data_IF_151813077760
#
_entry.id   IF_151813077760
#
_cell.length_a   1.000
_cell.length_b   1.000
_cell.length_c   1.000
_cell.angle_alpha   90.00
_cell.angle_beta   90.00
_cell.angle_gamma   90.00
#
_symmetry.space_group_name_H-M   'P 1'
#
loop_
_entity.id
_entity.type
_entity.pdbx_description
1 polymer ?
#
# COMPACT_ATOMS: atom_id res chain seq x y z
N UNK A 1 7.12 2.21 -89.79
CA UNK A 1 6.97 3.93 -89.90
C UNK A 1 6.13 4.12 -89.20
N UNK A 2 5.88 4.52 -87.76
CA UNK A 2 7.02 5.41 -86.62
C UNK A 2 6.74 4.33 -85.14
N UNK A 3 7.69 4.82 -84.84
CA UNK A 3 7.73 5.32 -82.87
C UNK A 3 6.91 5.13 -81.94
N UNK A 4 8.14 4.66 -81.08
CA UNK A 4 7.20 4.81 -79.08
C UNK A 4 8.08 4.26 -78.23
N UNK A 5 9.05 5.11 -77.30
CA UNK A 5 9.65 4.73 -76.45
C UNK A 5 9.16 5.72 -75.32
N UNK A 6 8.65 4.45 -74.07
CA UNK A 6 7.81 5.57 -72.84
C UNK A 6 7.42 4.18 -72.06
N UNK A 7 8.54 4.66 -70.81
CA UNK A 7 8.07 4.08 -70.05
C UNK A 7 9.19 3.37 -68.28
N UNK A 8 10.36 3.99 -69.32
CA UNK A 8 11.35 3.27 -67.58
C UNK A 8 12.27 4.32 -66.96
N UNK A 9 11.65 5.55 -66.78
CA UNK A 9 12.68 6.42 -66.49
C UNK A 9 11.86 6.36 -64.82
N UNK A 10 10.41 6.63 -65.12
CA UNK A 10 9.64 7.29 -63.91
C UNK A 10 9.81 6.54 -62.47
N UNK A 11 9.47 5.49 -62.69
CA UNK A 11 9.86 4.78 -61.52
C UNK A 11 11.37 4.37 -61.07
N UNK A 12 11.90 4.98 -60.98
CA UNK A 12 13.48 4.90 -60.95
C UNK A 12 13.84 5.89 -60.00
N UNK A 13 13.03 6.94 -60.51
CA UNK A 13 12.95 8.82 -59.98
C UNK A 13 12.27 8.84 -58.97
N UNK A 14 11.05 8.13 -58.93
CA UNK A 14 10.03 8.10 -57.45
C UNK A 14 10.81 7.40 -56.45
N UNK A 15 11.62 6.14 -56.89
CA UNK A 15 12.41 5.84 -55.36
C UNK A 15 13.75 6.47 -55.11
N UNK A 16 14.49 7.35 -55.92
CA UNK A 16 15.12 8.00 -55.38
C UNK A 16 14.42 9.69 -54.67
N UNK A 17 13.36 9.54 -54.82
CA UNK A 17 12.71 11.29 -54.15
C UNK A 17 12.44 10.95 -53.22
N UNK A 18 11.97 9.13 -52.68
CA UNK A 18 11.23 8.74 -51.52
C UNK A 18 12.96 8.64 -50.49
N UNK A 19 13.71 8.15 -51.14
CA UNK A 19 15.35 8.08 -49.95
C UNK A 19 15.52 9.41 -49.47
N UNK A 20 15.68 10.21 -50.45
CA UNK A 20 15.88 11.94 -50.33
C UNK A 20 14.87 12.45 -49.26
N UNK A 21 13.89 11.89 -49.16
CA UNK A 21 12.64 12.81 -48.15
C UNK A 21 13.34 11.41 -46.57
N UNK A 22 13.88 10.25 -46.74
CA UNK A 22 13.59 9.89 -45.67
C UNK A 22 14.95 10.29 -44.53
N UNK A 23 15.86 11.00 -45.65
CA UNK A 23 17.26 11.55 -44.78
C UNK A 23 17.08 13.12 -43.99
N UNK A 24 16.06 13.74 -44.23
CA UNK A 24 15.77 14.59 -43.18
C UNK A 24 15.19 14.34 -41.92
N UNK A 25 16.48 14.59 -41.33
CA UNK A 25 16.34 14.83 -40.12
C UNK A 25 16.17 16.14 -39.08
N UNK A 26 14.90 16.62 -38.91
CA UNK A 26 14.61 17.97 -38.62
C UNK A 26 15.59 18.16 -37.85
N UNK A 27 15.85 19.85 -38.12
CA UNK A 27 17.04 20.56 -37.25
C UNK A 27 16.52 20.98 -35.75
N UNK A 28 15.61 20.55 -35.77
CA UNK A 28 14.85 20.88 -33.88
C UNK A 28 15.85 20.16 -32.89
N UNK A 29 16.83 18.86 -33.54
CA UNK A 29 17.50 17.43 -32.71
C UNK A 29 18.82 18.00 -32.48
N UNK A 30 19.21 18.95 -33.74
CA UNK A 30 20.55 19.38 -33.55
C UNK A 30 21.08 20.16 -32.63
N UNK A 31 20.06 21.06 -32.24
CA UNK A 31 19.90 22.04 -30.84
C UNK A 31 19.92 21.69 -29.37
N UNK A 32 18.95 20.46 -29.14
CA UNK A 32 18.82 19.71 -27.69
C UNK A 32 20.34 18.83 -27.51
N UNK A 33 20.82 18.44 -28.49
CA UNK A 33 22.20 17.64 -27.75
C UNK A 33 23.01 18.38 -27.70
N UNK A 34 23.63 20.22 -28.14
CA UNK A 34 24.27 20.68 -27.21
C UNK A 34 23.73 21.39 -25.77
N UNK A 35 22.74 21.28 -25.79
CA UNK A 35 22.28 22.01 -24.53
C UNK A 35 22.84 20.85 -23.10
N UNK A 36 23.05 20.01 -23.73
CA UNK A 36 23.25 18.51 -22.60
C UNK A 36 24.85 18.61 -21.99
N UNK A 37 25.63 18.65 -23.31
CA UNK A 37 26.95 18.79 -22.88
C UNK A 37 27.30 19.96 -22.00
N UNK A 38 26.39 21.19 -21.75
CA UNK A 38 27.19 22.56 -20.62
C UNK A 38 26.05 22.59 -19.77
N UNK A 39 26.23 22.17 -18.54
CA UNK A 39 25.17 22.42 -17.64
C UNK A 39 24.70 23.45 -16.75
N UNK A 40 24.43 24.02 -18.11
CA UNK A 40 23.48 25.98 -17.94
C UNK A 40 22.22 25.47 -17.81
N UNK A 41 21.40 25.81 -16.67
CA UNK A 41 20.48 25.48 -15.86
C UNK A 41 19.38 27.04 -16.36
N UNK A 42 20.20 27.86 -16.74
CA UNK A 42 19.61 29.14 -17.39
C UNK A 42 19.00 29.19 -19.07
N UNK A 43 19.04 27.76 -19.96
CA UNK A 43 18.43 27.82 -20.84
C UNK A 43 16.80 27.39 -20.94
N UNK A 44 16.75 26.50 -20.29
CA UNK A 44 15.61 25.79 -19.57
C UNK A 44 14.07 26.58 -19.52
N UNK A 45 14.45 28.19 -18.93
CA UNK A 45 13.09 28.91 -18.45
C UNK A 45 12.71 29.77 -19.63
N UNK A 46 13.08 29.59 -21.10
CA UNK A 46 13.24 30.35 -22.05
C UNK A 46 12.22 29.82 -23.49
N UNK A 47 11.41 28.36 -23.48
CA UNK A 47 10.54 28.28 -23.87
C UNK A 47 9.28 28.00 -23.63
N UNK A 48 9.07 28.59 -22.32
CA UNK A 48 7.22 28.57 -22.02
C UNK A 48 6.62 29.73 -22.43
N UNK A 49 6.23 29.42 -24.26
CA UNK A 49 5.72 30.39 -24.67
C UNK A 49 3.98 29.82 -24.03
N UNK A 50 3.17 31.49 -23.68
CA UNK A 50 2.06 31.15 -22.76
C UNK A 50 0.45 30.72 -23.50
N UNK A 51 -0.19 30.33 -23.53
CA UNK A 51 -1.77 30.20 -24.11
C UNK A 51 -1.67 29.19 -25.38
N UNK A 52 -1.76 27.56 -24.74
CA UNK A 52 -2.40 26.62 -25.16
C UNK A 52 -2.82 25.61 -24.97
N UNK A 53 -4.30 25.74 -24.55
CA UNK A 53 -4.95 24.50 -23.50
C UNK A 53 -5.05 23.50 -24.42
N UNK A 54 -4.66 21.98 -24.09
CA UNK A 54 -4.66 20.78 -25.07
C UNK A 54 -6.29 20.61 -24.81
N UNK A 55 -6.74 20.76 -25.81
CA UNK A 55 -8.27 19.99 -25.83
C UNK A 55 -7.91 18.63 -26.43
N UNK A 56 -7.79 17.38 -25.33
CA UNK A 56 -8.14 16.26 -25.50
C UNK A 56 -9.25 15.91 -25.72
N UNK A 57 -9.88 15.37 -26.95
CA UNK A 57 -11.24 14.81 -27.54
C UNK A 57 -11.22 13.44 -27.03
N UNK A 58 -11.38 12.80 -25.88
CA UNK A 58 -11.32 11.86 -25.61
C UNK A 58 -12.61 10.89 -26.38
N UNK A 59 -12.51 10.36 -27.36
CA UNK A 59 -13.33 9.19 -28.22
C UNK A 59 -13.80 7.96 -27.14
N UNK A 60 -14.71 8.00 -26.31
CA UNK A 60 -15.14 7.09 -25.65
C UNK A 60 -15.71 6.02 -26.61
N UNK A 61 -14.92 4.49 -26.19
CA UNK A 61 -15.38 3.30 -26.76
C UNK A 61 -15.70 2.81 -25.58
N UNK A 62 -17.41 2.88 -26.17
CA UNK A 62 -18.86 1.72 -24.92
C UNK A 62 -18.14 0.45 -24.88
N UNK A 63 -17.80 -0.28 -23.89
CA UNK A 63 -17.95 -1.64 -23.60
C UNK A 63 -17.61 -1.78 -22.80
N UNK A 64 -19.21 -2.49 -22.35
CA UNK A 64 -19.98 -2.29 -20.97
C UNK A 64 -19.27 -3.12 -19.99
N UNK A 65 -20.36 -2.62 -18.48
CA UNK A 65 -20.16 -3.26 -16.89
C UNK A 65 -19.02 -2.48 -16.39
N UNK A 66 -19.20 -1.37 -15.82
CA UNK A 66 -19.14 -0.80 -14.58
C UNK A 66 -20.10 -1.04 -13.67
N UNK A 67 -19.78 -1.91 -12.28
CA UNK A 67 -20.81 -1.31 -11.14
C UNK A 67 -20.39 0.29 -10.36
N UNK A 68 -21.23 0.87 -10.72
CA UNK A 68 -21.42 2.46 -10.61
C UNK A 68 -21.19 2.86 -9.03
N UNK A 69 -20.00 2.68 -8.01
CA UNK A 69 -20.26 3.37 -6.86
C UNK A 69 -20.00 4.73 -7.05
N UNK A 70 -20.81 5.61 -6.75
CA UNK A 70 -21.20 6.44 -7.09
C UNK A 70 -20.57 7.60 -5.46
N UNK A 71 -19.38 7.94 -5.70
CA UNK A 71 -18.71 8.58 -4.71
C UNK A 71 -19.39 9.95 -4.74
N UNK A 72 -20.23 10.10 -3.94
CA UNK A 72 -20.64 11.74 -3.79
C UNK A 72 -19.84 12.35 -2.95
N UNK A 73 -19.03 13.28 -4.16
CA UNK A 73 -18.10 13.93 -2.95
C UNK A 73 -18.43 14.73 -1.90
N UNK A 74 -18.39 14.12 -0.95
CA UNK A 74 -18.36 15.10 0.59
C UNK A 74 -18.13 16.06 0.67
N UNK A 75 -18.14 17.33 0.36
CA UNK A 75 -17.58 18.82 0.63
C UNK A 75 -16.72 18.41 2.35
N UNK A 76 -15.59 18.53 2.05
CA UNK A 76 -15.05 19.04 3.72
C UNK A 76 -15.92 20.11 4.05
N UNK A 77 -16.35 19.84 5.49
CA UNK A 77 -16.89 21.27 6.21
C UNK A 77 -15.58 22.21 6.64
N UNK A 78 -15.51 23.79 5.89
CA UNK A 78 -15.12 24.82 6.86
C UNK A 78 -14.83 24.87 8.00
N UNK A 79 -13.96 24.09 8.37
CA UNK A 79 -13.46 24.27 9.88
C UNK A 79 -12.70 26.30 10.07
N UNK A 80 -13.74 26.50 10.58
CA UNK A 80 -13.91 28.20 11.38
C UNK A 80 -12.83 27.32 12.49
N UNK A 81 -11.43 27.96 12.45
CA UNK A 81 -10.42 28.21 13.55
C UNK A 81 -10.89 29.43 14.33
N UNK A 82 -12.29 29.15 15.87
CA UNK A 82 -12.61 29.61 16.82
C UNK A 82 -10.77 29.91 17.75
N UNK A 83 -10.85 31.13 17.85
CA UNK A 83 -9.66 31.56 18.65
C UNK A 83 -9.89 31.23 19.94
N UNK A 84 -8.94 30.26 20.74
CA UNK A 84 -9.01 30.15 21.94
C UNK A 84 -8.45 30.47 22.45
N UNK A 85 -9.31 31.35 23.68
CA UNK A 85 -8.74 32.56 24.52
C UNK A 85 -7.95 31.71 25.37
N UNK A 86 -6.60 32.07 25.77
CA UNK A 86 -6.39 31.67 27.31
C UNK A 86 -6.73 32.04 28.50
N UNK A 87 -7.70 31.05 29.03
CA UNK A 87 -8.16 31.28 30.53
C UNK A 87 -7.03 31.21 31.31
N UNK A 88 -7.13 32.41 31.72
CA UNK A 88 -5.96 32.86 33.34
C UNK A 88 -5.67 31.26 34.06
N UNK A 89 -5.16 30.46 34.01
CA UNK A 89 -4.76 29.15 35.07
C UNK A 89 -4.89 30.04 36.35
N UNK A 90 -5.35 29.96 37.49
CA UNK A 90 -5.61 30.59 38.54
C UNK A 90 -5.06 29.60 39.76
N UNK A 91 -3.92 29.58 40.20
CA UNK A 91 -3.04 28.86 41.06
C UNK A 91 -3.52 28.87 41.97
N UNK A 92 -4.10 27.65 42.33
CA UNK A 92 -4.47 27.92 44.14
C UNK A 92 -3.75 27.14 44.74
N UNK A 93 -2.76 28.01 45.59
CA UNK A 93 -1.56 27.68 46.32
C UNK A 93 -2.93 27.54 47.87
N UNK A 94 -2.93 25.94 48.01
CA UNK A 94 -3.72 25.50 49.60
C UNK A 94 -2.75 24.25 50.02
N UNK A 95 -2.42 25.03 50.95
CA UNK A 95 -1.97 24.23 52.48
C UNK A 95 -1.43 22.19 52.41
N UNK A 96 -0.10 22.60 53.07
CA UNK A 96 0.10 21.67 54.01
C UNK A 96 -0.59 20.28 54.49
N UNK A 97 0.25 19.25 53.14
CA UNK A 97 0.30 18.22 53.56
C UNK A 97 0.89 17.59 55.27
N UNK A 98 -0.20 17.15 55.69
CA UNK A 98 0.23 16.51 57.14
C UNK A 98 1.46 15.27 56.82
N UNK A 99 2.13 15.09 57.52
CA UNK A 99 3.02 14.17 58.09
C UNK A 99 1.92 12.05 58.63
N UNK A 100 2.31 11.62 57.42
CA UNK A 100 1.23 10.22 57.94
C UNK A 100 2.95 9.79 58.91
N UNK A 101 2.43 9.05 59.51
CA UNK A 101 3.22 7.85 60.87
C UNK A 101 3.76 6.96 59.28
N UNK A 102 4.90 6.47 59.44
CA UNK A 102 5.61 5.51 58.71
C UNK A 102 5.00 4.33 59.41
N UNK A 103 4.50 3.04 58.80
CA UNK A 103 4.42 2.18 59.31
C UNK A 103 5.38 1.49 59.03
N UNK A 104 5.35 0.24 60.33
CA UNK A 104 6.79 -0.76 59.98
C UNK A 104 6.93 -1.63 58.79
N UNK A 105 8.21 -1.58 57.70
CA UNK A 105 8.27 -2.34 57.14
C UNK A 105 8.00 -3.91 57.40
N UNK A 106 7.24 -4.30 57.25
CA UNK A 106 6.50 -6.12 57.36
C UNK A 106 7.95 -6.07 56.25
N UNK A 107 9.29 -7.06 56.06
CA UNK A 107 9.78 -7.71 55.28
C UNK A 107 9.39 -8.94 55.40
N UNK A 108 7.84 -8.94 54.89
CA UNK A 108 7.35 -9.98 54.61
C UNK A 108 8.18 -10.54 52.68
N UNK A 109 9.11 -11.34 52.48
CA UNK A 109 9.26 -11.95 51.66
C UNK A 109 8.47 -12.46 51.42
N UNK A 110 7.70 -11.89 50.30
CA UNK A 110 6.93 -12.40 49.52
C UNK A 110 8.07 -13.54 48.45
N UNK A 111 8.16 -14.50 48.74
CA UNK A 111 8.54 -15.58 47.78
C UNK A 111 7.54 -15.48 46.38
N UNK A 112 8.27 -14.59 45.62
CA UNK A 112 7.78 -14.63 44.81
C UNK A 112 8.02 -16.58 44.06
N UNK A 113 6.95 -17.15 44.72
CA UNK A 113 6.38 -18.21 44.04
C UNK A 113 5.93 -17.71 42.66
N UNK A 114 7.28 -17.98 41.93
CA UNK A 114 7.42 -18.04 40.58
C UNK A 114 6.78 -19.31 39.32
N UNK A 115 5.33 -19.66 40.26
CA UNK A 115 4.15 -20.42 39.58
C UNK A 115 4.70 -20.34 37.81
N UNK A 116 4.84 -20.94 37.66
CA UNK A 116 4.77 -21.39 36.14
C UNK A 116 4.25 -22.30 36.28
N UNK A 117 2.34 -21.56 36.94
CA UNK A 117 1.96 -21.72 35.76
C UNK A 117 1.91 -20.55 34.34
N UNK A 118 1.60 -22.00 33.45
CA UNK A 118 1.57 -21.17 32.25
C UNK A 118 -0.01 -20.20 31.93
N UNK A 119 0.73 -19.26 32.04
CA UNK A 119 -0.18 -18.05 31.57
C UNK A 119 -0.17 -17.92 30.45
N UNK A 120 -0.99 -18.75 29.72
CA UNK A 120 -1.21 -18.96 28.50
C UNK A 120 -1.45 -17.71 27.63
N UNK A 121 -0.43 -17.18 26.86
CA UNK A 121 -1.23 -16.18 26.39
C UNK A 121 -2.50 -15.80 25.99
N UNK A 122 -3.41 -15.41 25.94
CA UNK A 122 -4.58 -15.71 25.61
C UNK A 122 -4.79 -15.62 23.89
N UNK A 123 -5.93 -16.86 23.46
CA UNK A 123 -5.43 -17.77 22.46
C UNK A 123 -5.76 -16.56 21.20
N UNK A 124 -6.61 -15.55 21.54
CA UNK A 124 -6.88 -14.76 20.30
C UNK A 124 -5.39 -13.82 20.05
N UNK A 125 -5.18 -13.14 21.52
CA UNK A 125 -3.71 -12.33 21.02
C UNK A 125 -2.57 -12.66 20.75
N UNK A 126 -2.30 -14.19 21.05
CA UNK A 126 -1.40 -14.72 19.99
C UNK A 126 -1.35 -14.83 18.75
N UNK A 127 -2.84 -14.95 18.45
CA UNK A 127 -3.06 -15.24 16.59
C UNK A 127 -3.23 -13.35 16.35
N UNK A 128 -2.87 -12.35 16.94
CA UNK A 128 -2.75 -10.63 16.44
C UNK A 128 -1.27 -11.10 16.34
N UNK A 129 -0.46 -11.75 17.22
CA UNK A 129 1.03 -11.18 17.49
C UNK A 129 1.53 -12.31 16.03
N UNK A 130 0.45 -13.24 15.52
CA UNK A 130 1.42 -14.36 14.39
C UNK A 130 0.74 -13.50 13.57
N UNK A 131 -0.45 -12.94 13.24
CA UNK A 131 -0.76 -11.94 12.25
C UNK A 131 -0.05 -10.82 12.05
N UNK A 132 0.58 -10.26 13.14
CA UNK A 132 1.31 -8.95 12.66
C UNK A 132 3.06 -9.60 12.54
N UNK A 133 3.38 -10.54 12.72
CA UNK A 133 4.28 -11.42 12.18
C UNK A 133 4.95 -11.56 10.74
N UNK A 134 3.14 -11.88 10.22
CA UNK A 134 2.79 -12.79 9.20
C UNK A 134 3.68 -12.18 7.86
N UNK A 135 3.05 -11.08 7.57
CA UNK A 135 3.68 -9.96 6.10
C UNK A 135 5.12 -9.77 6.53
N UNK A 136 5.69 -10.36 7.30
CA UNK A 136 7.36 -10.64 7.56
C UNK A 136 7.70 -11.62 7.03
N UNK A 137 7.35 -12.41 7.48
CA UNK A 137 7.70 -14.06 6.73
C UNK A 137 7.57 -13.83 4.74
N UNK A 138 6.03 -13.29 4.08
CA UNK A 138 6.55 -13.07 2.98
C UNK A 138 7.30 -12.00 2.47
N UNK A 139 7.73 -10.72 3.17
CA UNK A 139 8.82 -9.99 2.89
C UNK A 139 9.94 -10.73 2.16
N UNK A 140 10.40 -11.40 3.60
CA UNK A 140 11.58 -12.86 3.35
C UNK A 140 11.32 -13.53 2.57
N UNK A 141 10.12 -14.12 1.99
CA UNK A 141 9.97 -14.82 0.13
C UNK A 141 10.09 -14.46 -0.68
N UNK A 142 9.85 -12.98 -0.78
CA UNK A 142 9.97 -12.36 -1.65
C UNK A 142 11.61 -11.54 -1.76
N UNK A 143 12.15 -11.70 -0.91
CA UNK A 143 13.74 -11.06 -0.83
C UNK A 143 14.82 -12.36 -0.96
N UNK A 144 14.46 -13.54 -0.92
CA UNK A 144 15.18 -14.35 -0.92
C UNK A 144 16.11 -14.94 -1.92
N UNK A 145 16.79 -13.80 -2.33
CA UNK A 145 17.43 -14.00 -3.82
C UNK A 145 18.85 -13.54 -3.52
N UNK A 146 20.10 -14.64 -3.99
CA UNK A 146 21.39 -13.68 -4.14
C UNK A 146 21.95 -12.66 -5.08
N UNK A 147 21.17 -12.37 -5.35
CA UNK A 147 20.95 -11.13 -5.99
C UNK A 147 20.47 -9.86 -5.25
N UNK A 148 19.81 -10.04 -3.86
CA UNK A 148 19.61 -8.67 -3.27
C UNK A 148 20.29 -7.96 -2.87
N UNK A 149 20.57 -6.79 -3.41
CA UNK A 149 21.22 -5.81 -3.00
C UNK A 149 20.69 -4.95 -2.11
N UNK A 150 21.13 -4.61 -0.95
CA UNK A 150 20.76 -3.88 -0.06
C UNK A 150 20.60 -2.07 -0.04
N UNK A 151 21.19 -1.71 -1.15
CA UNK A 151 21.20 -0.08 -1.19
C UNK A 151 20.36 0.34 -2.03
N UNK A 152 19.26 -0.05 -2.83
CA UNK A 152 17.68 0.43 -3.44
C UNK A 152 16.73 -1.15 -3.11
N UNK A 153 16.61 -1.39 -1.84
CA UNK A 153 15.43 -2.28 -0.93
C UNK A 153 13.93 -1.81 -2.13
N UNK A 154 13.70 -0.81 -2.64
CA UNK A 154 12.42 -0.71 -3.13
C UNK A 154 12.49 -0.70 -4.34
N UNK A 155 13.84 -0.23 -5.21
CA UNK A 155 13.73 -0.29 -6.71
C UNK A 155 14.07 -1.51 -6.68
N UNK A 156 14.51 -3.01 -5.75
CA UNK A 156 13.97 -4.22 -6.37
C UNK A 156 13.23 -4.57 -5.94
N UNK A 157 12.33 -4.55 -5.21
CA UNK A 157 11.09 -5.13 -5.21
C UNK A 157 10.24 -4.56 -6.18
N UNK A 158 10.62 -3.49 -6.53
CA UNK A 158 9.76 -3.02 -8.43
C UNK A 158 9.98 -3.93 -9.19
N UNK A 159 11.06 -4.22 -9.19
CA UNK A 159 11.70 -5.55 -10.51
C UNK A 159 11.02 -6.84 -10.03
N UNK A 160 10.62 -7.56 -9.04
CA UNK A 160 10.24 -8.37 -8.94
C UNK A 160 9.34 -9.05 -9.82
N UNK A 161 9.75 -10.45 -10.59
CA UNK A 161 8.98 -11.02 -11.57
C UNK A 161 8.13 -12.58 -10.75
N UNK A 162 7.47 -13.27 -11.82
CA UNK A 162 7.16 -14.65 -11.19
C UNK A 162 7.05 -14.90 -9.40
N UNK A 163 7.26 -16.24 -8.81
CA UNK A 163 6.96 -16.23 -7.50
C UNK A 163 6.82 -15.02 -6.52
N UNK A 164 8.02 -14.44 -6.61
CA UNK A 164 8.74 -13.53 -5.75
C UNK A 164 7.83 -11.95 -5.87
N UNK A 165 7.30 -11.92 -6.77
CA UNK A 165 6.15 -10.64 -7.02
C UNK A 165 4.65 -10.85 -6.51
N UNK A 166 4.95 -12.75 -6.82
CA UNK A 166 3.53 -13.25 -5.73
C UNK A 166 3.50 -12.92 -4.42
N UNK A 167 4.46 -13.23 -3.78
CA UNK A 167 5.15 -13.06 -2.58
C UNK A 167 5.19 -11.82 -2.06
N UNK A 168 5.18 -11.08 -2.65
CA UNK A 168 5.17 -9.41 -2.61
C UNK A 168 4.11 -9.00 -2.62
N UNK A 169 3.40 -9.63 -3.35
CA UNK A 169 2.25 -8.76 -3.43
C UNK A 169 1.16 -9.70 -2.06
N UNK A 170 1.40 -11.05 -1.62
CA UNK A 170 1.06 -11.14 -0.18
C UNK A 170 1.24 -10.44 0.86
N UNK A 171 2.60 -9.84 0.78
CA UNK A 171 3.24 -9.32 1.94
C UNK A 171 2.44 -8.10 1.96
N UNK A 172 2.19 -7.52 0.79
CA UNK A 172 1.24 -5.78 0.96
C UNK A 172 -0.54 -6.46 1.44
N UNK A 173 -1.00 -7.35 0.96
CA UNK A 173 -2.23 -8.08 0.66
C UNK A 173 -2.65 -8.25 2.81
N UNK A 174 -1.48 -8.69 3.24
CA UNK A 174 -1.43 -9.10 4.39
C UNK A 174 -1.56 -8.09 5.50
N UNK A 175 -0.58 -6.67 5.15
CA UNK A 175 -1.11 -5.56 6.02
C UNK A 175 -2.20 -4.95 6.09
N UNK A 176 -3.37 -5.10 4.94
CA UNK A 176 -4.25 -4.45 5.20
C UNK A 176 -5.05 -5.31 5.71
N UNK A 177 -5.21 -6.89 5.73
CA UNK A 177 -6.29 -7.40 6.43
C UNK A 177 -5.35 -7.60 8.05
N UNK A 178 -4.18 -7.77 8.16
CA UNK A 178 -3.85 -6.89 9.59
C UNK A 178 -4.55 -5.89 9.88
N UNK A 179 -4.32 -4.62 9.59
CA UNK A 179 -5.78 -3.53 10.11
C UNK A 179 -6.48 -3.61 10.52
N UNK A 180 -7.59 -4.19 9.68
CA UNK A 180 -8.55 -4.96 9.31
C UNK A 180 -8.96 -5.51 10.81
N UNK A 181 -8.72 -7.02 11.00
CA UNK A 181 -8.32 -7.53 11.90
C UNK A 181 -7.91 -6.95 13.03
N UNK A 182 -7.17 -6.31 13.37
CA UNK A 182 -6.85 -5.71 14.82
C UNK A 182 -7.71 -4.76 15.19
N UNK A 183 -8.21 -4.05 14.11
CA UNK A 183 -9.25 -3.24 14.55
C UNK A 183 -10.73 -4.05 15.00
N UNK A 184 -11.17 -5.15 14.32
CA UNK A 184 -12.34 -5.87 14.62
C UNK A 184 -12.47 -6.81 16.28
N UNK A 185 -10.97 -6.93 16.46
CA UNK A 185 -10.58 -8.05 17.51
C UNK A 185 -10.32 -6.45 18.69
N UNK A 186 -10.27 -5.51 18.59
CA UNK A 186 -10.43 -4.38 19.27
C UNK A 186 -11.83 -4.14 19.79
N UNK A 187 -12.39 -3.97 19.12
CA UNK A 187 -13.97 -4.24 18.95
C UNK A 187 -14.55 -4.82 19.93
N UNK A 188 -14.53 -6.30 19.83
CA UNK A 188 -14.91 -7.57 19.90
C UNK A 188 -14.32 -7.36 21.52
N UNK A 189 -13.04 -7.30 22.17
CA UNK A 189 -12.92 -6.74 23.34
C UNK A 189 -13.35 -6.03 24.13
N UNK A 190 -13.74 -5.11 23.49
CA UNK A 190 -14.29 -3.56 24.22
C UNK A 190 -15.87 -3.90 24.11
N UNK A 191 -16.58 -4.79 23.68
CA UNK A 191 -17.54 -4.96 23.77
C UNK A 191 -18.33 -6.04 24.70
N UNK A 192 -16.97 -6.55 25.23
CA UNK A 192 -17.14 -7.84 26.14
C UNK A 192 -17.81 -9.30 25.93
N UNK A 193 -17.70 -9.00 24.45
CA UNK A 193 -18.09 -10.43 23.59
C UNK A 193 -17.29 -11.79 23.73
N UNK A 194 -18.01 -12.88 24.05
CA UNK A 194 -17.71 -14.19 24.42
C UNK A 194 -16.26 -14.81 24.40
N UNK A 195 -15.04 -14.62 24.60
CA UNK A 195 -13.71 -14.97 24.77
C UNK A 195 -13.20 -16.21 23.87
N UNK A 196 -14.19 -17.06 24.16
CA UNK A 196 -14.11 -18.86 23.37
C UNK A 196 -14.79 -18.66 21.57
N UNK A 197 -15.59 -17.29 21.56
CA UNK A 197 -16.12 -17.23 20.19
C UNK A 197 -15.10 -16.22 19.83
N UNK A 198 -14.39 -15.30 20.49
CA UNK A 198 -13.55 -14.48 19.41
C UNK A 198 -11.84 -14.88 19.27
N UNK A 199 -11.85 -16.30 19.78
CA UNK A 199 -10.74 -17.13 19.99
C UNK A 199 -10.91 -17.83 18.81
N UNK A 200 -11.93 -18.48 18.50
CA UNK A 200 -12.02 -19.60 17.06
C UNK A 200 -12.26 -18.93 16.13
N UNK A 201 -12.94 -17.81 15.93
CA UNK A 201 -13.21 -16.63 14.98
C UNK A 201 -11.15 -16.07 14.84
N UNK A 202 -10.52 -15.89 15.52
CA UNK A 202 -8.93 -15.50 15.40
C UNK A 202 -8.08 -16.54 15.27
N UNK A 203 -8.61 -18.23 15.34
CA UNK A 203 -7.64 -19.05 14.79
C UNK A 203 -7.99 -19.11 13.22
N UNK A 204 -9.20 -19.29 12.80
CA UNK A 204 -9.86 -19.31 11.44
C UNK A 204 -9.70 -18.28 10.79
N UNK A 205 -9.44 -16.76 11.05
CA UNK A 205 -8.49 -15.99 10.55
C UNK A 205 -6.95 -16.08 10.21
N UNK A 206 -6.43 -17.02 11.37
CA UNK A 206 -5.23 -16.86 10.80
C UNK A 206 -5.00 -18.06 9.82
N UNK A 207 -5.87 -18.72 10.52
CA UNK A 207 -5.33 -20.38 9.45
C UNK A 207 -5.73 -20.02 7.91
N UNK A 208 -6.93 -18.96 7.48
CA UNK A 208 -7.22 -18.62 6.11
C UNK A 208 -6.40 -17.55 5.56
N UNK A 209 -5.28 -16.96 6.53
CA UNK A 209 -4.22 -16.05 6.40
C UNK A 209 -3.09 -16.68 5.50
N UNK A 210 -2.55 -17.96 6.57
CA UNK A 210 -1.58 -19.09 6.17
C UNK A 210 -2.30 -19.28 4.64
N UNK A 211 -2.97 -19.39 4.80
CA UNK A 211 -3.43 -20.51 3.56
C UNK A 211 -3.20 -19.88 2.39
N UNK A 212 -4.42 -18.40 2.36
CA UNK A 212 -4.15 -17.39 1.12
C UNK A 212 -2.53 -16.88 0.75
N UNK A 213 -1.85 -17.04 1.42
CA UNK A 213 -0.41 -16.60 1.21
C UNK A 213 0.23 -17.89 0.76
N UNK A 214 -0.26 -19.12 1.01
CA UNK A 214 0.60 -20.05 -0.02
C UNK A 214 0.00 -20.42 -0.96
N UNK A 215 -1.74 -20.21 -1.06
CA UNK A 215 -2.22 -20.11 -2.56
C UNK A 215 -1.97 -18.63 -3.54
N UNK A 216 -1.48 -17.77 -3.02
CA UNK A 216 -0.65 -16.68 -3.76
C UNK A 216 0.36 -17.11 -4.23
N UNK A 217 1.24 -18.08 -3.80
CA UNK A 217 2.80 -18.26 -4.17
C UNK A 217 2.37 -19.28 -5.37
N UNK A 218 1.53 -20.26 -5.08
CA UNK A 218 1.01 -21.04 -6.19
C UNK A 218 0.13 -20.81 -7.14
N UNK A 219 0.15 -19.47 -7.30
CA UNK A 219 -1.00 -18.81 -8.21
C UNK A 219 -2.70 -19.21 -8.48
N UNK A 220 -3.09 -20.21 -7.90
CA UNK A 220 -4.45 -19.98 -7.85
C UNK A 220 -5.50 -19.69 -7.67
N UNK A 221 -5.74 -18.35 -8.53
CA UNK A 221 -6.79 -17.41 -8.16
C UNK A 221 -8.13 -17.84 -7.50
N UNK A 222 -8.91 -18.82 -8.29
CA UNK A 222 -10.45 -18.97 -7.55
C UNK A 222 -10.03 -19.32 -6.46
N UNK A 223 -9.47 -20.23 -5.16
CA UNK A 223 -9.09 -20.87 -4.35
C UNK A 223 -8.78 -19.47 -3.50
N UNK A 224 -7.95 -18.36 -4.08
CA UNK A 224 -7.46 -17.50 -3.22
C UNK A 224 -8.44 -16.25 -2.64
N UNK A 225 -9.35 -16.61 -3.74
CA UNK A 225 -10.62 -15.54 -3.61
C UNK A 225 -11.77 -15.95 -2.63
N UNK A 226 -11.83 -17.60 -2.33
CA UNK A 226 -12.75 -18.36 -1.40
C UNK A 226 -12.07 -17.80 -0.07
N UNK A 227 -10.91 -18.45 -0.11
CA UNK A 227 -10.50 -18.12 1.61
C UNK A 227 -10.30 -16.98 2.05
N UNK A 228 -10.08 -15.68 0.63
CA UNK A 228 -10.05 -14.68 1.20
C UNK A 228 -11.78 -13.80 1.83
N UNK A 229 -12.73 -14.33 1.32
CA UNK A 229 -13.82 -14.63 1.74
C UNK A 229 -14.10 -14.87 2.95
N UNK A 230 -13.26 -15.99 3.25
CA UNK A 230 -14.00 -16.19 4.53
C UNK A 230 -12.85 -15.81 5.56
N UNK A 231 -11.91 -15.19 5.51
CA UNK A 231 -11.51 -14.05 6.40
C UNK A 231 -11.60 -13.37 6.31
N UNK A 232 -12.47 -11.92 5.43
CA UNK A 232 -13.15 -10.88 5.92
C UNK A 232 -14.29 -11.54 6.21
N UNK A 233 -15.08 -12.67 6.27
CA UNK A 233 -16.33 -13.28 7.32
C UNK A 233 -15.99 -13.16 8.40
N UNK A 234 -14.96 -13.41 8.74
CA UNK A 234 -14.29 -13.89 10.00
C UNK A 234 -14.24 -12.45 10.66
N UNK A 235 -13.42 -11.57 10.08
CA UNK A 235 -13.18 -9.97 10.69
C UNK A 235 -14.81 -9.00 10.80
N UNK A 236 -15.85 -9.82 9.76
CA UNK A 236 -17.08 -8.64 9.87
C UNK A 236 -17.96 -9.93 11.23
N UNK A 237 -17.90 -10.93 11.52
CA UNK A 237 -18.36 -11.24 12.53
C UNK A 237 -17.71 -10.90 13.59
N UNK A 238 -16.17 -10.93 13.83
CA UNK A 238 -15.64 -10.05 15.02
C UNK A 238 -16.31 -8.44 15.32
N UNK A 239 -16.48 -7.76 14.23
CA UNK A 239 -16.98 -6.66 14.29
C UNK A 239 -19.03 -7.03 14.93
N UNK A 240 -19.49 -8.02 15.03
CA UNK A 240 -20.68 -8.12 15.38
C UNK A 240 -21.16 -8.46 16.45
N UNK A 241 -20.24 -9.16 17.10
CA UNK A 241 -19.70 -9.88 18.18
C UNK A 241 -19.86 -8.95 19.70
N UNK A 242 -20.76 -9.36 20.34
CA UNK A 242 -21.32 -8.71 21.28
C UNK A 242 -21.53 -9.99 22.52
N UNK A 243 -21.76 -9.21 23.82
CA UNK A 243 -22.18 -10.27 24.49
C UNK A 243 -22.69 -11.52 24.80
#
# INVERSE_FOLDING_TARGET
MPAGPGGRGDALDTRVARRRAATAIPARLSASRACIAHGDARCAAQQAAPGAKPRVTLRARRLGFVLDISFRAIRPPRLTVAAFAPTRCRIVRRARRRHSPRTPHDKRTRSSSFDNGGENMNVSQTCLLITALMPFVWTMCAKSSSRYDNHDPRGYLARLDGWRARAFAAHQNSWEAFALFTAALVVAWHNGANMQRVDQLAIVFVASRVLYGVLYLLNWATLRSLVWTVGLVCVVWLFLAAP
#
